data_IF_530315158608
#
_entry.id   IF_530315158608
#
_cell.length_a   1.000
_cell.length_b   1.000
_cell.length_c   1.000
_cell.angle_alpha   90.00
_cell.angle_beta   90.00
_cell.angle_gamma   90.00
#
_symmetry.space_group_name_H-M   'P 1'
#
loop_
_entity.id
_entity.type
_entity.pdbx_description
1 polymer ?
#
# COMPACT_ATOMS: atom_id res chain seq x y z
N UNK A 1 15.02 -18.58 -37.89
CA UNK A 1 16.27 -19.83 -37.48
C UNK A 1 16.27 -20.99 -38.45
N UNK A 2 16.78 -21.31 -39.37
CA UNK A 2 16.91 -22.09 -40.20
C UNK A 2 17.43 -23.83 -39.32
N UNK A 3 16.46 -24.84 -40.16
CA UNK A 3 16.83 -25.78 -39.69
C UNK A 3 18.21 -26.79 -40.45
N UNK A 4 18.45 -27.58 -39.93
CA UNK A 4 19.81 -27.97 -40.76
C UNK A 4 19.17 -28.99 -41.35
N UNK A 5 19.53 -29.26 -42.49
CA UNK A 5 19.42 -30.59 -43.79
C UNK A 5 19.57 -32.23 -43.53
N UNK A 6 18.57 -33.02 -43.88
CA UNK A 6 19.41 -34.03 -43.89
C UNK A 6 20.25 -34.28 -44.78
N UNK A 7 21.46 -34.51 -44.62
CA UNK A 7 22.33 -35.39 -45.04
C UNK A 7 22.39 -37.03 -45.63
N UNK A 8 21.26 -37.26 -46.50
CA UNK A 8 21.40 -38.75 -46.90
C UNK A 8 22.69 -39.02 -47.14
N UNK A 9 23.22 -39.88 -46.67
CA UNK A 9 24.72 -40.79 -47.07
C UNK A 9 23.71 -42.18 -47.34
N UNK A 10 23.47 -42.25 -49.03
CA UNK A 10 23.47 -43.92 -49.23
C UNK A 10 24.13 -44.53 -48.34
N UNK A 11 23.82 -45.87 -48.25
CA UNK A 11 24.76 -47.14 -47.82
C UNK A 11 24.99 -47.69 -49.25
N UNK A 12 26.44 -47.77 -49.39
CA UNK A 12 26.87 -48.69 -50.49
C UNK A 12 26.88 -50.22 -49.56
N UNK A 13 26.38 -50.47 -50.88
CA UNK A 13 26.56 -52.48 -50.56
C UNK A 13 28.20 -52.90 -50.91
N UNK A 14 28.26 -53.69 -49.54
CA UNK A 14 29.06 -54.59 -49.48
C UNK A 14 28.83 -55.70 -48.99
N UNK A 15 28.86 -56.85 -49.26
CA UNK A 15 29.09 -57.99 -48.66
C UNK A 15 28.35 -58.71 -47.80
N UNK A 16 27.32 -59.33 -47.85
CA UNK A 16 26.69 -60.57 -46.86
C UNK A 16 27.99 -61.37 -46.13
N UNK A 17 28.49 -61.14 -44.86
CA UNK A 17 28.45 -62.37 -44.33
C UNK A 17 27.28 -63.28 -43.89
N UNK A 18 27.02 -64.51 -43.55
CA UNK A 18 26.01 -65.39 -43.05
C UNK A 18 26.50 -65.32 -41.60
N UNK A 19 25.42 -65.22 -41.06
CA UNK A 19 25.46 -65.66 -39.10
C UNK A 19 25.54 -63.64 -38.94
N UNK A 20 24.51 -62.98 -38.83
CA UNK A 20 24.26 -61.58 -38.02
C UNK A 20 23.83 -62.12 -36.91
N UNK A 21 23.96 -62.69 -35.82
CA UNK A 21 23.98 -62.54 -34.36
C UNK A 21 24.80 -61.19 -33.77
N UNK A 22 24.32 -60.29 -33.10
CA UNK A 22 24.90 -59.41 -32.83
C UNK A 22 25.99 -60.00 -31.55
N UNK A 23 26.82 -60.05 -31.46
CA UNK A 23 27.94 -59.85 -30.55
C UNK A 23 27.62 -59.65 -29.26
N UNK A 24 27.87 -60.38 -28.27
CA UNK A 24 27.87 -60.05 -26.64
C UNK A 24 27.41 -58.91 -26.28
N UNK A 25 29.03 -57.98 -26.46
CA UNK A 25 29.26 -57.22 -26.45
C UNK A 25 28.39 -55.59 -26.75
N UNK A 26 27.99 -55.66 -28.44
CA UNK A 26 27.31 -55.48 -29.33
C UNK A 26 25.55 -55.31 -28.78
N UNK A 27 25.05 -55.93 -28.04
CA UNK A 27 23.82 -56.73 -27.64
C UNK A 27 23.84 -55.67 -26.50
N UNK A 28 24.78 -55.63 -25.61
CA UNK A 28 24.86 -55.06 -24.08
C UNK A 28 24.83 -53.61 -24.40
N UNK A 29 25.70 -53.14 -25.50
CA UNK A 29 25.43 -51.55 -25.83
C UNK A 29 24.48 -51.31 -26.13
N UNK A 30 23.43 -51.91 -27.05
CA UNK A 30 22.50 -51.73 -27.93
C UNK A 30 21.39 -51.32 -26.32
N UNK A 31 21.13 -52.40 -25.90
CA UNK A 31 20.77 -52.50 -24.45
C UNK A 31 21.16 -51.42 -23.75
N UNK A 32 22.15 -50.86 -23.29
CA UNK A 32 22.47 -49.93 -22.28
C UNK A 32 22.14 -48.60 -22.83
N UNK A 33 22.11 -47.94 -24.07
CA UNK A 33 21.46 -47.05 -24.65
C UNK A 33 20.14 -46.99 -25.07
N UNK A 34 19.42 -48.59 -25.13
CA UNK A 34 18.04 -48.34 -25.08
C UNK A 34 17.21 -48.08 -23.83
N UNK A 35 18.09 -48.69 -22.46
CA UNK A 35 17.63 -47.98 -20.89
C UNK A 35 18.21 -46.75 -20.77
N UNK A 36 19.31 -46.01 -21.31
CA UNK A 36 19.57 -44.80 -21.33
C UNK A 36 18.64 -43.55 -22.06
N UNK A 37 18.20 -44.09 -23.24
CA UNK A 37 17.10 -43.48 -24.17
C UNK A 37 15.72 -43.28 -23.30
N UNK A 38 15.35 -44.66 -22.43
CA UNK A 38 14.37 -45.09 -21.82
C UNK A 38 13.92 -44.05 -20.81
N UNK A 39 15.10 -43.83 -19.93
CA UNK A 39 15.47 -43.22 -19.05
C UNK A 39 15.13 -41.88 -19.01
N UNK A 40 15.88 -41.12 -20.06
CA UNK A 40 16.05 -39.79 -20.31
C UNK A 40 14.40 -39.35 -21.06
N UNK A 41 13.40 -40.58 -21.37
CA UNK A 41 12.64 -40.17 -21.96
C UNK A 41 11.41 -39.71 -20.77
N UNK A 42 11.38 -40.82 -19.74
CA UNK A 42 11.07 -40.66 -18.36
C UNK A 42 11.00 -39.53 -17.97
N UNK A 43 12.43 -38.71 -17.82
CA UNK A 43 12.65 -37.75 -16.59
C UNK A 43 12.29 -36.84 -17.47
N UNK A 44 11.98 -37.02 -19.22
CA UNK A 44 11.92 -35.68 -19.95
C UNK A 44 10.13 -35.38 -19.22
N UNK A 45 10.11 -36.36 -19.20
CA UNK A 45 7.98 -36.44 -19.32
C UNK A 45 7.73 -35.84 -18.00
N UNK A 46 8.50 -36.55 -16.84
CA UNK A 46 8.41 -36.24 -15.45
C UNK A 46 8.86 -34.75 -14.81
N UNK A 47 9.98 -34.20 -16.06
CA UNK A 47 9.66 -32.81 -15.64
C UNK A 47 8.90 -31.66 -16.93
N UNK A 48 8.03 -32.46 -17.77
CA UNK A 48 7.59 -31.22 -18.58
C UNK A 48 5.99 -31.45 -17.17
N UNK A 49 5.43 -31.95 -16.62
CA UNK A 49 5.06 -32.65 -15.55
C UNK A 49 5.02 -31.68 -14.33
N UNK A 50 6.49 -31.66 -14.03
CA UNK A 50 6.51 -30.79 -12.81
C UNK A 50 6.67 -29.37 -12.87
N UNK A 51 6.69 -29.06 -14.15
CA UNK A 51 7.03 -27.77 -15.19
C UNK A 51 5.28 -27.20 -15.15
N UNK A 52 4.54 -28.29 -15.71
CA UNK A 52 3.18 -27.88 -15.37
C UNK A 52 2.55 -27.08 -14.11
N UNK A 53 2.83 -28.55 -12.90
CA UNK A 53 2.70 -27.95 -11.48
C UNK A 53 3.22 -26.73 -11.41
N UNK A 54 4.20 -26.55 -11.20
CA UNK A 54 4.96 -25.57 -11.03
C UNK A 54 4.20 -23.79 -11.68
N UNK A 55 4.05 -24.54 -12.80
CA UNK A 55 2.78 -23.10 -13.38
C UNK A 55 1.66 -22.85 -12.93
N UNK A 56 1.27 -23.73 -12.85
CA UNK A 56 -0.22 -24.05 -11.99
C UNK A 56 -0.51 -23.14 -10.68
N UNK A 57 0.81 -23.91 -9.76
CA UNK A 57 0.87 -23.33 -8.26
C UNK A 57 0.96 -21.76 -8.61
N UNK A 58 2.06 -21.27 -9.56
CA UNK A 58 2.56 -19.81 -9.43
C UNK A 58 1.38 -18.90 -10.12
N UNK A 59 0.65 -19.25 -10.70
CA UNK A 59 -1.18 -18.64 -11.12
C UNK A 59 -1.42 -18.58 -10.15
N UNK A 60 -1.90 -19.88 -8.92
CA UNK A 60 -2.60 -19.79 -8.06
C UNK A 60 -1.86 -18.75 -6.90
N UNK A 61 -0.58 -18.61 -6.63
CA UNK A 61 -0.20 -17.36 -5.91
C UNK A 61 -0.30 -16.13 -6.23
N UNK A 62 -0.03 -15.88 -8.03
CA UNK A 62 -0.57 -14.84 -8.23
C UNK A 62 -2.03 -13.76 -7.98
N UNK A 63 -2.83 -14.68 -8.64
CA UNK A 63 -4.07 -14.73 -7.93
C UNK A 63 -4.62 -14.23 -6.54
N UNK A 64 -3.82 -15.26 -5.34
CA UNK A 64 -3.82 -14.88 -4.04
C UNK A 64 -3.03 -13.43 -4.04
N UNK A 65 -2.28 -13.44 -4.35
CA UNK A 65 -1.76 -11.89 -4.18
C UNK A 65 -1.90 -10.58 -4.84
N UNK A 66 -2.54 -11.11 -5.98
CA UNK A 66 -3.15 -9.78 -6.30
C UNK A 66 -4.85 -9.76 -5.90
N UNK A 67 -5.58 -10.38 -5.12
CA UNK A 67 -6.43 -9.71 -4.11
C UNK A 67 -6.27 -9.26 -2.60
N UNK A 68 -5.20 -9.90 -2.37
CA UNK A 68 -4.50 -9.62 -1.18
C UNK A 68 -4.38 -8.12 -1.15
N UNK A 69 -3.25 -7.62 -2.61
CA UNK A 69 -3.27 -5.99 -2.65
C UNK A 69 -4.46 -5.53 -3.10
N UNK A 70 -5.27 -5.85 -3.53
CA UNK A 70 -6.38 -5.16 -3.66
C UNK A 70 -7.43 -4.67 -2.51
N UNK A 71 -7.30 -5.55 -1.43
CA UNK A 71 -8.00 -5.75 -0.26
C UNK A 71 -7.13 -4.83 0.69
N UNK A 72 -5.73 -4.61 0.26
CA UNK A 72 -4.82 -3.42 1.42
C UNK A 72 -4.77 -2.13 0.45
N UNK A 73 -5.32 -2.24 -0.58
CA UNK A 73 -5.66 -0.81 -1.39
C UNK A 73 -7.10 -0.44 -0.91
N UNK A 74 -8.10 -1.03 -0.88
CA UNK A 74 -9.09 -0.36 -0.48
C UNK A 74 -9.13 -0.22 1.13
N UNK A 75 -8.72 -0.67 2.43
CA UNK A 75 -8.11 -0.73 3.35
C UNK A 75 -7.79 0.99 3.40
N UNK A 76 -6.17 0.74 2.58
CA UNK A 76 -5.87 2.44 2.69
C UNK A 76 -6.82 3.35 1.80
N UNK A 77 -7.84 3.24 0.96
CA UNK A 77 -8.34 4.13 0.58
C UNK A 77 -9.38 4.68 1.42
N UNK A 78 -10.26 3.75 2.30
CA UNK A 78 -11.33 3.67 3.33
C UNK A 78 -10.16 5.02 4.63
N UNK A 79 -9.39 4.48 5.08
CA UNK A 79 -8.61 5.32 6.46
C UNK A 79 -7.83 6.23 5.77
N UNK A 80 -7.35 6.43 4.15
CA UNK A 80 -7.83 8.12 3.64
C UNK A 80 -8.70 8.66 4.28
N UNK A 81 -9.80 8.55 4.10
CA UNK A 81 -10.78 8.97 3.47
C UNK A 81 -11.60 9.28 4.85
N UNK A 82 -11.59 8.31 5.64
CA UNK A 82 -10.91 8.99 7.32
C UNK A 82 -10.62 10.31 7.75
N UNK A 83 -9.17 9.64 7.76
CA UNK A 83 -8.43 10.77 7.91
C UNK A 83 -8.43 12.22 7.54
N UNK A 84 -9.49 12.20 5.81
CA UNK A 84 -9.12 13.69 5.33
C UNK A 84 -10.42 14.03 6.03
N UNK A 85 -11.42 13.40 6.69
CA UNK A 85 -12.71 13.87 7.64
C UNK A 85 -12.52 14.81 8.89
N UNK A 86 -11.59 13.33 9.32
CA UNK A 86 -11.32 14.09 10.92
C UNK A 86 -10.19 14.99 10.84
N UNK A 87 -9.05 15.36 9.81
CA UNK A 87 -8.48 16.73 9.32
C UNK A 87 -9.40 18.05 9.40
N UNK A 88 -10.21 17.62 8.53
CA UNK A 88 -11.38 18.88 8.01
C UNK A 88 -12.27 19.12 9.85
N UNK A 89 -12.38 18.28 10.28
CA UNK A 89 -13.39 18.58 11.97
C UNK A 89 -11.98 19.19 12.59
N UNK A 90 -11.07 19.04 12.64
CA UNK A 90 -9.94 19.47 13.79
C UNK A 90 -9.58 20.71 13.42
N UNK A 91 -9.42 20.96 12.00
CA UNK A 91 -9.34 22.24 11.26
C UNK A 91 -10.41 23.49 11.77
N UNK A 92 -12.06 22.78 11.47
CA UNK A 92 -13.08 23.68 12.00
C UNK A 92 -13.26 23.73 13.23
N UNK A 93 -12.96 23.03 14.14
CA UNK A 93 -12.79 23.15 15.43
C UNK A 93 -11.88 24.31 15.85
N UNK A 94 -10.66 24.08 15.10
CA UNK A 94 -9.47 25.08 15.83
C UNK A 94 -10.09 26.45 15.38
N UNK A 95 -10.42 27.00 13.86
CA UNK A 95 -11.01 28.02 13.55
C UNK A 95 -11.76 28.38 14.63
N UNK A 96 -12.70 27.44 15.10
CA UNK A 96 -13.85 28.24 15.87
C UNK A 96 -13.33 28.11 17.20
N UNK A 97 -12.26 28.15 17.93
CA UNK A 97 -11.54 28.11 18.89
C UNK A 97 -10.80 29.54 18.53
N UNK A 98 -10.27 30.20 17.33
CA UNK A 98 -9.84 31.02 17.16
C UNK A 98 -10.52 32.21 16.89
N UNK A 99 -11.43 32.58 16.52
CA UNK A 99 -12.48 33.15 16.07
C UNK A 99 -13.08 33.62 17.59
N UNK A 100 -13.09 32.42 18.84
CA UNK A 100 -13.68 32.88 19.88
C UNK A 100 -12.72 33.20 20.96
N UNK A 101 -11.34 32.87 20.67
CA UNK A 101 -10.17 34.05 21.19
C UNK A 101 -10.03 35.44 20.69
N UNK A 102 -10.27 35.55 19.23
CA UNK A 102 -10.07 36.86 18.67
C UNK A 102 -11.27 37.81 19.55
N UNK A 103 -12.31 37.22 19.58
CA UNK A 103 -13.91 38.02 20.21
C UNK A 103 -13.18 38.45 21.77
N UNK A 104 -13.25 37.20 22.27
CA UNK A 104 -12.57 37.29 23.73
C UNK A 104 -11.99 38.59 24.23
N UNK A 105 -10.60 38.47 23.00
CA UNK A 105 -9.39 39.62 23.00
C UNK A 105 -9.91 40.82 23.04
N UNK A 106 -11.00 40.95 22.00
CA UNK A 106 -11.41 42.66 21.57
C UNK A 106 -12.13 43.10 22.23
N UNK A 107 -13.02 42.02 23.38
CA UNK A 107 -13.94 42.22 24.49
C UNK A 107 -13.13 42.86 25.51
N UNK A 108 -12.01 41.65 25.91
CA UNK A 108 -11.05 42.39 27.11
C UNK A 108 -10.06 43.80 26.42
N UNK A 109 -10.38 43.95 25.64
CA UNK A 109 -9.15 45.27 25.36
C UNK A 109 -9.87 46.48 25.29
N UNK A 110 -11.60 46.23 24.58
CA UNK A 110 -12.84 47.23 24.91
C UNK A 110 -12.85 47.46 26.46
N UNK A 111 -12.95 46.56 27.39
CA UNK A 111 -13.55 46.33 28.98
C UNK A 111 -12.14 47.56 29.60
N UNK A 112 -10.45 47.08 28.85
CA UNK A 112 -9.27 48.03 29.37
C UNK A 112 -9.75 49.27 29.35
N UNK A 113 -9.82 49.48 27.77
CA UNK A 113 -10.40 51.13 27.64
C UNK A 113 -11.29 51.27 28.57
N UNK A 114 -12.34 50.80 28.48
CA UNK A 114 -13.19 51.66 29.56
C UNK A 114 -13.24 51.93 30.69
N UNK A 115 -12.62 51.20 31.19
CA UNK A 115 -11.90 50.94 32.91
C UNK A 115 -10.92 52.04 32.76
N UNK A 116 -10.16 52.10 31.80
CA UNK A 116 -9.66 53.46 31.83
C UNK A 116 -10.30 54.89 32.27
N UNK A 117 -10.87 54.99 31.01
CA UNK A 117 -11.82 56.33 30.94
C UNK A 117 -12.55 56.29 32.06
N UNK A 118 -12.62 55.39 32.97
CA UNK A 118 -14.13 55.56 33.63
C UNK A 118 -12.89 55.77 35.21
N UNK A 119 -11.56 55.27 34.92
CA UNK A 119 -10.79 55.85 36.24
C UNK A 119 -10.53 57.11 36.23
N UNK A 120 -9.93 57.32 35.01
CA UNK A 120 -9.40 58.50 34.49
C UNK A 120 -10.45 59.93 35.11
N UNK A 121 -12.08 59.80 35.07
CA UNK A 121 -12.89 60.98 35.71
C UNK A 121 -13.45 60.35 37.00
N UNK A 122 -13.06 59.26 37.64
CA UNK A 122 -13.14 59.04 38.87
C UNK A 122 -11.70 60.18 39.37
N UNK A 123 -11.03 59.49 38.91
CA UNK A 123 -9.62 60.79 39.70
C UNK A 123 -9.69 62.44 39.48
N UNK A 124 -10.94 62.82 37.81
CA UNK A 124 -11.19 64.16 38.21
C UNK A 124 -12.44 64.58 39.13
N UNK A 125 -12.75 63.50 39.65
CA UNK A 125 -14.11 63.92 40.65
C UNK A 125 -15.37 64.00 39.76
N UNK A 126 -15.33 63.81 38.66
CA UNK A 126 -15.98 63.85 37.83
C UNK A 126 -17.49 62.45 37.22
N UNK A 127 -17.24 61.69 37.95
CA UNK A 127 -17.46 60.52 37.47
C UNK A 127 -19.19 60.25 38.24
N UNK A 128 -20.23 59.81 37.42
CA UNK A 128 -21.35 59.30 38.03
C UNK A 128 -21.88 58.09 38.78
N UNK A 129 -22.69 57.95 39.77
CA UNK A 129 -23.04 56.91 40.73
C UNK A 129 -23.30 55.53 39.64
N UNK A 130 -23.54 55.75 37.96
CA UNK A 130 -24.17 54.86 37.48
C UNK A 130 -22.38 54.17 36.84
N UNK A 131 -21.85 55.01 36.47
CA UNK A 131 -20.52 54.83 35.97
C UNK A 131 -19.30 54.04 37.07
N UNK A 132 -19.63 54.32 37.88
CA UNK A 132 -18.93 54.31 39.55
C UNK A 132 -19.53 52.50 39.31
N UNK A 133 -20.41 52.02 39.54
CA UNK A 133 -20.94 51.20 39.34
C UNK A 133 -20.84 50.36 38.26
N UNK A 134 -20.88 50.21 36.91
CA UNK A 134 -19.89 50.03 35.79
C UNK A 134 -18.50 49.14 36.23
N UNK A 135 -17.85 50.54 36.84
CA UNK A 135 -16.48 50.21 37.19
C UNK A 135 -16.28 49.12 37.99
N UNK A 136 -17.26 49.27 39.09
CA UNK A 136 -17.34 47.95 40.33
C UNK A 136 -16.93 46.52 39.63
N UNK A 137 -18.32 46.68 38.35
CA UNK A 137 -19.10 45.24 38.07
C UNK A 137 -18.37 44.83 36.84
N UNK A 138 -17.21 45.90 35.97
CA UNK A 138 -16.52 45.77 34.58
C UNK A 138 -16.37 44.14 34.22
N UNK A 139 -15.71 43.23 35.35
CA UNK A 139 -15.07 42.27 35.08
C UNK A 139 -15.69 41.04 35.42
N UNK A 140 -16.85 40.93 36.46
CA UNK A 140 -17.90 40.04 36.85
C UNK A 140 -18.51 39.28 35.75
N UNK A 141 -18.33 38.09 35.16
CA UNK A 141 -18.73 37.19 34.69
C UNK A 141 -20.58 37.50 34.59
N UNK A 142 -20.52 37.65 32.76
CA UNK A 142 -22.52 37.71 33.21
C UNK A 142 -23.06 36.86 33.58
N UNK A 143 -22.46 35.25 33.73
CA UNK A 143 -22.81 34.08 34.35
C UNK A 143 -23.40 34.33 36.02
N UNK A 144 -22.19 35.42 36.79
CA UNK A 144 -23.12 35.14 37.82
C UNK A 144 -23.72 36.72 38.18
N UNK A 145 -24.49 37.59 37.47
CA UNK A 145 -25.08 38.36 37.30
C UNK A 145 -26.82 37.99 37.66
#
# INVERSE_FOLDING_TARGET
MKTPSKVSKSPSSSKSPKNSGLTGAQYVSVVNSATQLGSSFADYAAEAERTEQVKAQSLRDMHVSNNEVQIAHYKLTERTDELSVERMKLENARKAADDSHERWMMDHESREELAKILREKLNQSTITEQELLILQNLYVPASDK
#
